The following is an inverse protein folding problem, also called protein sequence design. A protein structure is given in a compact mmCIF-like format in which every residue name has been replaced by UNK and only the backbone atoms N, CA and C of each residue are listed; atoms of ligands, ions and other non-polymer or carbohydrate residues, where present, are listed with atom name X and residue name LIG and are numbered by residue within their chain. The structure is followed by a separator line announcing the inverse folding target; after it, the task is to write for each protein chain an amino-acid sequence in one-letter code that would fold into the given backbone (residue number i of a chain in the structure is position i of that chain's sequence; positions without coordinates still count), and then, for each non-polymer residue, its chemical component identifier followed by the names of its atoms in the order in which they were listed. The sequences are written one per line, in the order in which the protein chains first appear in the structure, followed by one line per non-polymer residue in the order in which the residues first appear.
data_IF_510189883506
#
_entry.id   IF_510189883506
#
_cell.length_a   1.000
_cell.length_b   1.000
_cell.length_c   1.000
_cell.angle_alpha   90.00
_cell.angle_beta   90.00
_cell.angle_gamma   90.00
#
_symmetry.space_group_name_H-M   'P 1'
#
loop_
_entity.id
_entity.type
_entity.pdbx_description
1 polymer ?
#
# COMPACT_ATOMS: atom_id res chain seq x y z
N UNK A 1 -18.72 -8.79 -3.08
CA UNK A 1 -18.11 -7.63 -2.71
C UNK A 1 -18.34 -7.16 -4.10
N UNK A 2 -19.02 -5.79 -3.74
CA UNK A 2 -19.49 -5.36 -5.82
C UNK A 2 -18.19 -4.38 -6.28
N UNK A 3 -18.10 -4.75 -7.19
CA UNK A 3 -16.95 -3.50 -7.98
C UNK A 3 -17.93 -1.96 -8.91
N UNK A 4 -17.29 -0.87 -8.73
CA UNK A 4 -17.82 0.08 -9.26
C UNK A 4 -17.06 -0.23 -10.31
N UNK A 5 -18.25 0.23 -11.62
CA UNK A 5 -17.38 0.44 -13.07
C UNK A 5 -17.92 2.04 -13.23
N UNK A 6 -16.53 2.44 -13.80
CA UNK A 6 -17.40 3.61 -14.18
C UNK A 6 -16.51 3.46 -15.75
N UNK A 7 -17.05 3.82 -17.03
CA UNK A 7 -16.93 4.20 -18.67
C UNK A 7 -17.21 5.42 -18.79
N UNK A 8 -16.18 5.94 -19.34
CA UNK A 8 -16.22 7.51 -19.71
C UNK A 8 -16.17 7.14 -21.72
N UNK A 9 -17.39 7.14 -22.19
CA UNK A 9 -16.91 7.18 -23.31
C UNK A 9 -16.40 8.36 -23.96
N UNK A 10 -15.47 7.84 -24.98
CA UNK A 10 -14.44 9.05 -25.90
C UNK A 10 -15.25 9.47 -26.90
N UNK A 11 -16.88 9.75 -26.75
CA UNK A 11 -17.14 10.29 -27.85
C UNK A 11 -18.71 11.48 -27.42
N UNK A 12 -18.75 11.76 -27.81
CA UNK A 12 -19.73 12.78 -27.65
C UNK A 12 -20.94 12.43 -28.48
N UNK A 13 -20.84 11.66 -28.69
CA UNK A 13 -21.81 10.82 -29.83
C UNK A 13 -22.68 9.77 -29.13
N UNK A 14 -22.80 9.86 -27.98
CA UNK A 14 -24.38 9.25 -27.13
C UNK A 14 -25.68 9.87 -27.53
N UNK A 15 -26.63 9.36 -27.56
CA UNK A 15 -28.24 9.43 -26.92
C UNK A 15 -28.16 9.45 -25.95
N UNK A 16 -28.46 10.87 -24.98
CA UNK A 16 -28.86 10.77 -23.72
C UNK A 16 -30.04 10.29 -23.18
N UNK A 17 -30.95 10.23 -24.05
CA UNK A 17 -32.17 8.99 -23.58
C UNK A 17 -32.37 7.85 -23.43
N UNK A 18 -31.06 7.17 -24.27
CA UNK A 18 -31.11 5.45 -24.27
C UNK A 18 -30.13 5.23 -22.94
N UNK A 19 -30.31 4.40 -22.35
CA UNK A 19 -29.78 3.56 -21.30
C UNK A 19 -28.30 3.10 -22.23
N UNK A 20 -26.86 3.08 -21.73
CA UNK A 20 -25.72 2.33 -21.46
C UNK A 20 -25.94 0.81 -21.25
N UNK A 21 -25.58 -0.50 -22.07
CA UNK A 21 -25.72 -1.42 -21.02
C UNK A 21 -23.78 -1.96 -20.88
N UNK A 22 -23.94 -2.79 -19.85
CA UNK A 22 -22.68 -2.95 -19.55
C UNK A 22 -22.73 -4.56 -19.82
N UNK A 23 -21.63 -4.84 -20.17
CA UNK A 23 -21.38 -6.76 -20.24
C UNK A 23 -19.87 -6.97 -19.43
N UNK A 24 -20.10 -7.83 -18.61
CA UNK A 24 -18.84 -8.53 -18.18
C UNK A 24 -18.43 -9.73 -19.36
N UNK A 25 -17.22 -9.41 -20.09
CA UNK A 25 -16.55 -10.60 -21.24
C UNK A 25 -15.70 -11.22 -20.58
N UNK A 26 -15.60 -12.80 -21.26
CA UNK A 26 -14.05 -13.33 -20.67
C UNK A 26 -13.25 -13.12 -21.55
N UNK A 27 -11.83 -13.57 -21.48
CA UNK A 27 -10.58 -13.20 -22.00
C UNK A 27 -10.68 -13.07 -23.65
N UNK A 28 -12.10 -14.46 -24.09
CA UNK A 28 -12.25 -14.69 -25.75
C UNK A 28 -12.73 -13.76 -25.90
N UNK A 29 -13.96 -13.00 -25.49
CA UNK A 29 -14.75 -12.35 -25.82
C UNK A 29 -16.61 -12.72 -25.83
N UNK A 30 -16.27 -13.85 -25.09
CA UNK A 30 -17.98 -14.42 -24.74
C UNK A 30 -18.88 -13.23 -23.28
N UNK A 31 -19.94 -13.38 -23.84
CA UNK A 31 -20.94 -12.95 -22.83
C UNK A 31 -20.90 -13.53 -21.00
N UNK A 32 -20.54 -13.02 -20.24
CA UNK A 32 -20.39 -13.56 -18.61
C UNK A 32 -21.87 -12.97 -18.27
N UNK A 33 -22.47 -11.68 -17.82
CA UNK A 33 -22.89 -10.86 -17.06
C UNK A 33 -23.68 -9.25 -18.23
N UNK A 34 -24.85 -8.73 -17.79
CA UNK A 34 -24.82 -7.42 -18.42
C UNK A 34 -25.14 -7.07 -16.68
N UNK A 35 -24.77 -5.62 -16.92
CA UNK A 35 -25.42 -4.47 -16.01
C UNK A 35 -25.90 -3.25 -16.00
N UNK A 36 -26.53 -2.39 -15.74
CA UNK A 36 -27.07 -1.24 -16.37
C UNK A 36 -26.15 -0.35 -16.03
N UNK A 37 -26.10 0.33 -16.52
CA UNK A 37 -24.77 1.90 -16.45
C UNK A 37 -25.64 2.94 -16.07
N UNK A 38 -25.26 4.01 -15.54
CA UNK A 38 -26.53 4.97 -15.06
C UNK A 38 -25.36 6.27 -15.40
N UNK A 39 -25.92 7.69 -16.34
CA UNK A 39 -25.42 8.62 -16.22
C UNK A 39 -24.77 9.36 -15.21
N UNK A 40 -23.96 9.64 -14.51
CA UNK A 40 -23.08 10.20 -13.62
C UNK A 40 -23.91 12.21 -13.87
N UNK A 41 -24.41 12.31 -12.60
CA UNK A 41 -24.54 13.66 -11.92
C UNK A 41 -23.73 14.89 -12.57
N UNK A 42 -24.23 16.15 -12.29
CA UNK A 42 -22.62 17.15 -12.20
C UNK A 42 -21.87 17.18 -12.58
N UNK A 43 -20.77 16.84 -12.24
CA UNK A 43 -19.54 17.02 -12.88
C UNK A 43 -18.67 15.59 -13.53
N UNK A 44 -19.53 15.27 -13.30
CA UNK A 44 -19.69 13.29 -13.70
C UNK A 44 -20.56 13.13 -14.65
N UNK A 45 -21.22 14.05 -15.55
CA UNK A 45 -22.55 14.22 -16.49
C UNK A 45 -21.62 13.45 -17.60
N UNK A 46 -20.75 13.29 -18.06
CA UNK A 46 -20.11 12.70 -19.24
C UNK A 46 -19.47 11.41 -18.95
N UNK A 47 -19.62 10.84 -17.58
CA UNK A 47 -19.13 9.30 -16.80
C UNK A 47 -20.57 8.62 -17.30
N UNK A 48 -20.47 6.99 -17.37
CA UNK A 48 -21.62 6.72 -17.03
C UNK A 48 -20.90 5.25 -16.16
N UNK A 49 -22.04 4.84 -14.85
CA UNK A 49 -21.68 4.18 -13.89
C UNK A 49 -22.28 3.40 -13.25
N UNK A 50 -22.16 1.70 -13.07
CA UNK A 50 -22.53 0.57 -12.92
C UNK A 50 -21.91 -0.45 -11.97
N UNK A 51 -22.64 -0.86 -11.14
CA UNK A 51 -22.13 -1.91 -10.04
C UNK A 51 -22.50 -3.25 -10.13
N UNK A 52 -21.46 -4.18 -10.22
CA UNK A 52 -21.46 -5.56 -10.50
C UNK A 52 -21.40 -6.27 -8.96
N UNK A 53 -21.43 -7.51 -9.18
CA UNK A 53 -21.13 -8.29 -7.78
C UNK A 53 -20.42 -9.18 -8.65
N UNK A 54 -18.84 -8.99 -7.86
CA UNK A 54 -17.44 -10.10 -8.51
C UNK A 54 -17.93 -11.81 -8.51
N UNK A 55 -18.52 -11.99 -9.35
CA UNK A 55 -18.58 -13.78 -9.26
C UNK A 55 -17.46 -14.54 -10.70
N UNK A 56 -16.73 -13.55 -11.06
CA UNK A 56 -15.75 -14.43 -12.23
C UNK A 56 -14.32 -13.92 -11.77
N UNK A 57 -13.25 -14.84 -12.20
CA UNK A 57 -12.37 -14.50 -11.76
C UNK A 57 -11.25 -13.83 -12.62
N UNK A 58 -11.69 -13.50 -14.15
CA UNK A 58 -11.16 -12.58 -14.68
C UNK A 58 -12.17 -12.23 -15.80
N UNK A 59 -12.35 -10.76 -16.36
CA UNK A 59 -13.48 -10.37 -17.20
C UNK A 59 -12.77 -9.33 -17.93
N UNK A 60 -13.45 -8.42 -18.66
CA UNK A 60 -13.27 -7.33 -19.11
C UNK A 60 -14.63 -6.69 -19.51
N UNK A 61 -14.59 -4.91 -19.53
CA UNK A 61 -16.14 -4.74 -19.75
C UNK A 61 -16.46 -4.55 -20.99
N UNK A 62 -17.36 -4.82 -21.66
CA UNK A 62 -18.09 -4.29 -22.62
C UNK A 62 -19.16 -3.29 -22.80
N UNK A 63 -18.93 -2.45 -23.16
CA UNK A 63 -20.37 -1.33 -23.65
C UNK A 63 -20.91 -1.37 -24.54
N UNK A 64 -22.31 -1.34 -24.56
CA UNK A 64 -23.01 -1.17 -25.58
C UNK A 64 -23.87 -0.20 -25.42
N UNK A 65 -23.92 0.92 -26.87
CA UNK A 65 -24.27 1.97 -27.02
C UNK A 65 -25.08 2.43 -28.15
N UNK A 66 -25.81 3.33 -28.50
CA UNK A 66 -26.28 4.54 -29.57
C UNK A 66 -26.09 5.77 -29.76
N UNK A 67 -25.10 5.96 -30.76
CA UNK A 67 -24.76 7.06 -31.68
C UNK A 67 -25.57 7.85 -31.90
N UNK A 68 -25.35 9.15 -32.16
CA UNK A 68 -26.37 10.01 -31.78
C UNK A 68 -26.77 10.07 -33.27
N UNK A 69 -26.79 9.54 -34.37
CA UNK A 69 -27.36 9.30 -35.57
C UNK A 69 -28.17 7.79 -35.73
N UNK A 70 -28.35 7.02 -34.71
CA UNK A 70 -28.94 5.50 -33.97
C UNK A 70 -28.31 4.43 -34.09
N UNK A 71 -26.72 4.33 -34.77
CA UNK A 71 -26.38 3.48 -34.72
C UNK A 71 -25.72 2.94 -33.46
N UNK A 72 -25.80 1.79 -33.50
CA UNK A 72 -25.12 0.70 -32.18
C UNK A 72 -23.67 0.88 -32.16
N UNK A 73 -22.92 1.18 -31.42
CA UNK A 73 -21.83 1.68 -30.49
C UNK A 73 -21.32 0.23 -29.98
N UNK A 74 -20.25 -0.55 -29.95
CA UNK A 74 -19.89 -1.34 -29.15
C UNK A 74 -18.16 -1.13 -29.30
N UNK A 75 -17.43 -1.35 -27.71
CA UNK A 75 -16.77 -0.87 -27.10
C UNK A 75 -16.71 -1.46 -25.99
N UNK A 76 -15.07 -2.62 -26.23
CA UNK A 76 -14.31 -3.77 -24.99
C UNK A 76 -13.15 -2.51 -24.08
N UNK A 77 -13.27 -2.44 -22.78
CA UNK A 77 -12.27 -2.14 -22.20
C UNK A 77 -11.05 -2.61 -22.29
N UNK A 78 -9.80 -2.47 -22.53
CA UNK A 78 -8.57 -3.50 -23.14
C UNK A 78 -8.12 -3.51 -21.80
N UNK A 79 -8.22 -3.81 -20.83
CA UNK A 79 -7.55 -4.03 -19.01
C UNK A 79 -8.76 -5.28 -18.94
N UNK A 80 -8.07 -6.55 -18.17
CA UNK A 80 -8.71 -7.73 -17.70
C UNK A 80 -8.50 -6.89 -16.43
N UNK A 81 -9.85 -7.53 -16.10
CA UNK A 81 -9.97 -7.01 -14.37
C UNK A 81 -9.71 -8.64 -13.63
N UNK A 82 -8.76 -8.40 -13.00
CA UNK A 82 -9.44 -10.19 -11.81
C UNK A 82 -9.26 -9.33 -10.77
N UNK A 83 -10.51 -9.68 -9.95
CA UNK A 83 -10.07 -9.75 -8.22
C UNK A 83 -9.57 -10.70 -7.80
N UNK A 84 -8.76 -9.99 -6.59
CA UNK A 84 -7.84 -10.46 -5.92
C UNK A 84 -8.17 -10.88 -4.89
N UNK A 85 -8.32 -12.03 -3.91
CA UNK A 85 -8.74 -12.48 -2.95
C UNK A 85 -7.83 -11.91 -1.62
N UNK A 86 -6.71 -11.10 -1.85
CA UNK A 86 -6.37 -10.81 -0.34
C UNK A 86 -5.21 -9.75 -0.71
N UNK A 87 -4.56 -9.11 0.06
CA UNK A 87 -4.07 -7.67 0.19
C UNK A 87 -2.61 -7.98 1.10
N UNK A 88 -2.13 -6.37 0.50
CA UNK A 88 -1.00 -6.48 1.56
C UNK A 88 -0.84 -4.97 1.89
N UNK A 89 -0.60 -4.95 3.17
CA UNK A 89 -0.47 -3.46 3.93
C UNK A 89 0.19 -3.27 5.04
N UNK A 90 0.13 -1.82 4.98
CA UNK A 90 1.16 -1.24 6.76
C UNK A 90 0.55 -1.81 7.82
N UNK A 91 1.00 -2.78 8.65
CA UNK A 91 0.24 -2.80 10.22
C UNK A 91 0.37 -1.63 10.66
N UNK A 92 -0.72 -1.45 11.54
CA UNK A 92 -0.90 -0.40 12.43
C UNK A 92 0.05 -0.48 13.69
N UNK A 93 1.02 -1.43 13.77
CA UNK A 93 1.83 -1.78 15.27
C UNK A 93 3.16 -0.68 14.79
N UNK A 94 3.23 -0.60 13.73
CA UNK A 94 4.38 0.41 13.33
C UNK A 94 4.05 1.42 13.85
N UNK A 95 5.43 2.27 14.70
CA UNK A 95 5.46 2.83 15.06
C UNK A 95 5.85 4.64 14.08
N UNK A 96 6.57 3.89 13.61
CA UNK A 96 7.48 5.01 12.36
C UNK A 96 7.88 4.06 11.15
N UNK A 97 7.97 4.68 9.92
CA UNK A 97 8.57 3.92 8.59
C UNK A 97 9.62 4.73 8.74
N UNK A 98 10.63 4.54 9.85
CA UNK A 98 12.33 4.97 9.83
C UNK A 98 13.23 4.28 10.21
N UNK A 99 14.27 3.99 9.74
CA UNK A 99 15.66 3.74 10.36
C UNK A 99 16.32 4.39 10.71
N UNK A 100 17.25 4.27 11.74
CA UNK A 100 18.20 5.03 12.16
C UNK A 100 19.47 4.15 11.71
N UNK A 101 20.57 5.41 11.28
CA UNK A 101 21.82 4.49 10.81
C UNK A 101 22.54 3.55 11.54
N UNK A 102 22.86 2.63 11.36
CA UNK A 102 23.92 1.49 12.09
C UNK A 102 23.14 1.15 12.86
N UNK A 103 21.88 1.21 13.24
CA UNK A 103 20.84 0.19 14.27
C UNK A 103 19.78 -0.25 12.90
N UNK A 104 19.57 -1.94 13.60
CA UNK A 104 18.57 -2.62 12.54
C UNK A 104 17.58 -2.06 13.23
N UNK A 105 16.56 -1.79 12.36
CA UNK A 105 14.82 -2.07 12.80
C UNK A 105 14.10 -2.46 11.69
N UNK A 106 12.96 -3.22 12.45
CA UNK A 106 12.11 -3.77 12.04
C UNK A 106 10.74 -3.38 11.23
N UNK A 107 10.08 -3.16 10.46
CA UNK A 107 8.90 -2.01 9.66
C UNK A 107 7.88 -4.19 9.76
N UNK A 108 7.07 -3.87 9.88
CA UNK A 108 5.64 -4.67 9.79
C UNK A 108 5.21 -4.30 8.43
N UNK A 109 4.64 -5.44 7.64
CA UNK A 109 3.61 -5.46 7.05
C UNK A 109 2.32 -6.79 7.21
N UNK A 110 1.39 -6.87 6.79
CA UNK A 110 0.31 -7.87 6.88
C UNK A 110 -0.13 -8.20 5.46
N UNK A 111 -0.01 -9.26 5.54
CA UNK A 111 -0.79 -10.10 4.50
C UNK A 111 -2.27 -10.61 4.64
N UNK A 112 -3.37 -10.14 4.22
CA UNK A 112 -4.55 -10.27 4.50
C UNK A 112 -4.80 -11.32 3.37
N UNK A 113 -5.75 -12.63 3.77
CA UNK A 113 -6.21 -13.17 3.07
C UNK A 113 -7.97 -13.55 3.12
N UNK A 114 -8.62 -12.91 1.67
CA UNK A 114 -10.38 -12.93 2.08
C UNK A 114 -10.83 -13.97 1.43
N UNK A 115 -9.69 -14.91 0.93
CA UNK A 115 -10.20 -16.13 -0.26
C UNK A 115 -10.08 -17.25 0.38
N UNK A 116 -10.05 -18.22 -0.19
CA UNK A 116 -9.91 -19.66 0.07
C UNK A 116 -8.63 -19.78 1.01
N UNK A 117 -7.88 -20.78 2.14
CA UNK A 117 -6.99 -20.57 2.83
C UNK A 117 -6.14 -21.18 1.22
N UNK A 118 -4.68 -20.55 1.39
CA UNK A 118 -3.88 -20.55 0.14
C UNK A 118 -2.22 -20.54 0.93
N UNK A 119 -1.54 -20.90 -0.07
CA UNK A 119 -0.19 -20.43 0.08
C UNK A 119 0.41 -19.52 -0.89
N UNK A 120 0.96 -18.54 0.13
CA UNK A 120 1.49 -17.28 -0.89
C UNK A 120 3.58 -17.27 -0.99
N UNK A 121 3.89 -16.95 -1.95
CA UNK A 121 5.32 -16.43 -1.94
C UNK A 121 5.17 -14.91 -1.97
N UNK A 122 6.35 -14.43 -0.57
CA UNK A 122 6.64 -13.20 -0.17
C UNK A 122 7.28 -12.54 -1.26
N UNK A 123 7.77 -11.65 -1.43
CA UNK A 123 9.03 -11.20 -2.12
C UNK A 123 9.09 -9.27 -1.62
N UNK A 124 10.13 -9.63 -0.99
CA UNK A 124 10.31 -8.03 -0.79
C UNK A 124 11.79 -7.30 -1.43
N UNK A 125 11.87 -6.29 -2.03
CA UNK A 125 12.84 -5.53 -2.12
C UNK A 125 12.99 -3.83 -2.19
N UNK A 126 13.73 -3.27 -2.10
CA UNK A 126 13.99 -1.93 -2.29
C UNK A 126 14.91 -1.19 -2.85
N UNK A 127 15.00 0.27 -2.95
CA UNK A 127 15.97 0.54 -4.42
C UNK A 127 17.14 0.78 -3.97
N UNK A 128 17.75 1.04 -2.29
CA UNK A 128 18.87 1.38 -1.84
C UNK A 128 19.31 0.29 -0.91
N UNK A 129 18.80 -1.07 -1.33
CA UNK A 129 19.34 -2.06 -0.58
C UNK A 129 19.35 -2.29 1.12
N UNK A 130 18.48 -1.35 1.41
CA UNK A 130 18.34 -1.20 3.31
C UNK A 130 17.46 -2.32 3.46
N UNK A 131 16.65 -3.41 2.98
CA UNK A 131 16.41 -4.61 3.32
C UNK A 131 17.51 -5.79 3.55
N UNK A 132 17.53 -6.32 5.01
CA UNK A 132 18.51 -7.23 4.73
C UNK A 132 18.03 -8.07 4.97
N UNK A 133 16.49 -8.98 5.34
CA UNK A 133 15.97 -9.99 5.61
C UNK A 133 14.31 -9.63 5.47
N UNK A 134 13.80 -10.40 5.33
CA UNK A 134 11.98 -10.74 5.63
C UNK A 134 11.75 -12.36 5.83
N UNK A 135 10.55 -11.85 6.84
CA UNK A 135 10.35 -12.88 7.67
C UNK A 135 8.75 -12.95 7.51
N UNK A 136 7.42 -14.35 6.79
CA UNK A 136 8.26 -14.97 6.46
C UNK A 136 8.54 -15.42 4.91
N UNK A 137 8.97 -15.93 4.26
CA UNK A 137 9.23 -15.61 2.41
C UNK A 137 8.00 -16.61 2.06
N UNK A 138 7.27 -17.84 2.59
CA UNK A 138 6.35 -18.56 2.22
C UNK A 138 5.32 -18.83 3.21
N UNK A 139 4.25 -18.58 3.39
CA UNK A 139 3.46 -18.63 4.10
C UNK A 139 1.90 -19.45 3.92
N UNK A 140 1.30 -20.31 4.28
CA UNK A 140 -0.19 -20.29 4.37
C UNK A 140 -1.01 -19.59 5.65
N UNK A 141 -1.97 -19.19 4.68
CA UNK A 141 -2.72 -18.26 5.56
C UNK A 141 -4.40 -18.57 5.15
N UNK A 142 -4.86 -18.82 6.58
CA UNK A 142 -6.44 -19.77 6.44
C UNK A 142 -7.08 -18.54 6.06
N UNK A 143 -8.56 -19.05 5.48
CA UNK A 143 -9.79 -18.17 4.86
C UNK A 143 -9.88 -16.85 6.28
N UNK A 144 -9.82 -15.69 4.98
CA UNK A 144 -9.97 -14.43 6.68
C UNK A 144 -9.33 -14.45 7.38
N UNK A 145 -8.04 -14.83 7.36
CA UNK A 145 -6.94 -14.71 8.14
C UNK A 145 -6.32 -13.75 7.56
N UNK A 146 -4.90 -13.08 8.71
CA UNK A 146 -4.22 -12.56 8.25
C UNK A 146 -2.68 -13.14 8.80
N UNK A 147 -1.59 -12.75 8.37
CA UNK A 147 0.26 -12.92 8.90
C UNK A 147 0.96 -11.72 8.52
N UNK A 148 1.87 -11.38 9.36
CA UNK A 148 3.01 -10.24 9.66
C UNK A 148 4.15 -11.21 8.95
N UNK A 149 4.37 -9.81 8.24
CA UNK A 149 5.97 -9.86 7.13
C UNK A 149 6.34 -8.91 8.34
N UNK A 150 7.85 -9.63 8.88
CA UNK A 150 8.66 -8.59 9.48
C UNK A 150 9.51 -8.24 8.27
N UNK A 151 9.83 -7.06 8.46
CA UNK A 151 11.01 -6.87 7.18
C UNK A 151 11.84 -5.83 8.04
N UNK A 152 13.49 -6.36 7.82
CA UNK A 152 14.28 -6.12 8.78
C UNK A 152 15.08 -4.97 7.79
N UNK A 153 15.14 -3.97 8.64
CA UNK A 153 16.33 -2.80 7.38
C UNK A 153 17.70 -2.40 8.13
N UNK A 154 19.11 -1.79 7.45
CA UNK A 154 19.95 -1.59 7.99
C UNK A 154 20.05 -0.38 7.22
N UNK A 155 20.68 0.72 7.40
CA UNK A 155 20.87 1.69 6.49
C UNK A 155 22.30 1.74 7.16
N UNK A 156 23.40 1.90 6.10
CA UNK A 156 25.01 2.00 6.38
C UNK A 156 25.08 3.91 7.51
N UNK A 157 26.12 3.72 7.90
CA UNK A 157 26.41 4.67 9.00
C UNK A 157 26.69 5.85 8.11
N UNK A 158 27.34 5.94 7.20
CA UNK A 158 27.49 7.01 6.21
C UNK A 158 26.20 7.69 5.48
N UNK A 159 24.98 7.26 5.51
CA UNK A 159 23.39 7.50 4.96
C UNK A 159 23.17 8.54 5.84
N UNK A 160 23.20 9.70 4.87
CA UNK A 160 22.50 11.05 4.89
C UNK A 160 21.45 11.03 5.88
N UNK A 161 21.02 11.86 6.92
CA UNK A 161 19.21 12.22 7.31
C UNK A 161 18.74 12.50 5.95
N UNK A 162 16.94 12.02 6.00
CA UNK A 162 16.05 12.33 5.09
C UNK A 162 16.75 11.49 3.81
N UNK A 163 17.33 10.66 3.56
CA UNK A 163 17.43 9.84 2.55
C UNK A 163 16.03 9.01 2.63
N UNK A 164 15.51 8.21 1.67
CA UNK A 164 14.26 7.51 1.15
C UNK A 164 14.94 6.81 0.32
N UNK A 165 14.30 5.69 0.38
CA UNK A 165 14.04 4.12 -0.32
C UNK A 165 12.53 3.76 -0.14
N UNK A 166 12.16 3.53 -1.51
CA UNK A 166 10.83 2.65 -1.82
C UNK A 166 11.25 1.76 -1.92
N UNK A 167 10.16 0.93 -0.73
CA UNK A 167 10.22 -0.87 -0.63
C UNK A 167 8.74 -1.12 -1.09
N UNK A 168 9.14 -2.46 -2.03
CA UNK A 168 8.12 -3.27 -2.35
C UNK A 168 7.87 -4.50 -2.15
N UNK A 169 6.60 -4.65 -1.12
CA UNK A 169 6.22 -6.09 -0.83
C UNK A 169 5.14 -6.58 -1.63
N UNK A 170 5.76 -7.95 -2.65
CA UNK A 170 4.80 -8.50 -3.34
C UNK A 170 3.98 -9.95 -2.86
N UNK A 171 3.12 -10.15 -2.76
CA UNK A 171 2.36 -11.38 -2.45
C UNK A 171 1.88 -12.15 -3.76
N UNK A 172 2.25 -13.32 -4.14
CA UNK A 172 1.68 -14.62 -5.12
C UNK A 172 1.13 -15.81 -4.41
N UNK A 173 0.56 -16.04 -5.18
CA UNK A 173 -0.39 -17.64 -4.47
C UNK A 173 1.10 -18.56 -5.73
N UNK A 174 1.15 -19.59 -4.72
CA UNK A 174 1.63 -20.52 -4.89
C UNK A 174 0.82 -21.69 -5.73
N UNK A 175 0.44 -21.25 -6.25
CA UNK A 175 -0.60 -22.30 -7.50
C UNK A 175 -0.70 -22.64 -8.91
N UNK A 176 -0.14 -23.89 -9.38
CA UNK A 176 -0.28 -24.30 -10.86
C UNK A 176 -1.97 -23.07 -11.94
N UNK A 177 -2.29 -23.34 -10.76
CA UNK A 177 -3.67 -22.51 -11.61
C UNK A 177 -4.06 -21.12 -11.13
N UNK A 178 -3.03 -20.43 -10.56
CA UNK A 178 -3.70 -19.09 -10.18
C UNK A 178 -2.02 -18.46 -10.31
N UNK A 179 -1.09 -18.82 -10.73
CA UNK A 179 0.43 -18.18 -10.37
C UNK A 179 0.59 -16.65 -10.77
N UNK A 180 -0.50 -16.70 -11.68
CA UNK A 180 -0.81 -15.02 -12.30
C UNK A 180 -1.35 -13.79 -11.16
N UNK A 181 -1.96 -14.42 -10.04
CA UNK A 181 -2.75 -13.66 -8.82
C UNK A 181 -1.24 -13.18 -8.03
N UNK A 182 -1.17 -11.44 -8.21
CA UNK A 182 -0.25 -10.84 -7.55
C UNK A 182 -0.66 -9.85 -6.85
N UNK A 183 -0.45 -9.36 -6.03
CA UNK A 183 -1.30 -8.18 -5.17
C UNK A 183 0.76 -7.85 -4.40
N UNK A 184 0.21 -5.68 -4.15
CA UNK A 184 1.42 -5.23 -3.69
C UNK A 184 1.10 -4.57 -2.85
N UNK A 185 2.22 -3.63 -1.90
CA UNK A 185 2.01 -2.66 -1.70
C UNK A 185 3.52 -2.08 -1.68
N UNK A 186 3.87 -0.87 -1.90
CA UNK A 186 4.85 0.16 -2.14
C UNK A 186 4.55 1.31 -0.99
N UNK A 187 5.57 1.33 -0.24
CA UNK A 187 5.87 2.43 0.50
C UNK A 187 7.18 3.17 0.96
N UNK A 188 7.47 4.11 1.78
CA UNK A 188 8.32 4.70 1.53
C UNK A 188 9.00 4.73 3.22
N UNK A 189 10.50 4.06 2.98
CA UNK A 189 11.05 4.52 4.49
C UNK A 189 12.23 5.41 4.32
N UNK A 190 12.30 6.19 5.63
CA UNK A 190 13.06 7.61 5.49
C UNK A 190 14.26 7.35 6.99
N UNK A 191 15.26 7.44 6.62
CA UNK A 191 16.88 7.54 7.18
C UNK A 191 16.64 8.98 7.97
N UNK A 192 16.70 8.71 9.82
CA UNK A 192 16.77 10.01 10.54
C UNK A 192 17.69 9.21 12.01
N UNK A 193 18.66 9.83 11.92
CA UNK A 193 19.72 9.78 12.83
C UNK A 193 19.32 9.96 14.45
N UNK A 194 18.24 10.65 14.30
CA UNK A 194 17.53 11.10 16.20
C UNK A 194 16.47 10.39 15.78
N UNK A 195 15.50 10.23 16.90
CA UNK A 195 14.14 9.83 16.97
C UNK A 195 13.82 11.51 17.41
N UNK A 196 12.75 12.29 17.02
CA UNK A 196 12.06 13.66 16.90
C UNK A 196 11.06 12.75 17.72
N UNK A 197 11.47 12.95 19.08
CA UNK A 197 10.26 13.49 20.43
C UNK A 197 9.61 14.62 19.84
N UNK A 198 8.11 14.49 19.21
CA UNK A 198 7.19 15.48 19.63
C UNK A 198 7.03 16.08 20.93
N UNK A 199 7.22 16.60 21.70
CA UNK A 199 7.16 16.94 23.08
C UNK A 199 5.75 17.88 22.64
N UNK A 200 4.41 17.42 23.03
CA UNK A 200 3.78 17.86 23.03
C UNK A 200 3.36 18.96 24.06
N UNK A 201 4.08 20.06 23.61
CA UNK A 201 3.50 21.04 24.55
C UNK A 201 2.39 21.38 25.56
N UNK A 202 2.59 20.28 26.35
CA UNK A 202 0.88 20.55 27.34
C UNK A 202 1.56 22.57 27.77
N UNK A 203 0.88 23.00 27.87
CA UNK A 203 1.14 24.91 27.96
C UNK A 203 1.99 23.92 29.83
N UNK A 204 3.01 24.39 30.12
CA UNK A 204 3.73 23.76 31.08
C UNK A 204 4.34 25.61 31.83
N UNK A 205 3.33 25.93 32.45
CA UNK A 205 3.34 27.30 32.83
C UNK A 205 4.48 26.92 34.38
N UNK A 206 5.57 27.19 33.82
CA UNK A 206 6.85 27.21 34.71
C UNK A 206 7.97 27.10 34.23
N UNK A 207 9.10 28.34 33.62
CA UNK A 207 10.28 28.13 33.21
C UNK A 207 11.09 27.39 34.28
N UNK A 208 11.48 26.71 33.76
CA UNK A 208 12.75 25.74 34.37
C UNK A 208 13.75 26.37 33.64
N UNK A 209 14.67 26.96 34.08
CA UNK A 209 16.18 27.45 33.64
C UNK A 209 16.70 26.43 33.19
N UNK A 210 17.16 26.14 31.74
CA UNK A 210 18.09 25.37 31.24
C UNK A 210 19.32 25.44 31.38
N UNK A 211 19.49 26.19 32.04
CA UNK A 211 21.23 26.69 32.24
C UNK A 211 21.82 25.72 33.96
N UNK A 212 20.86 25.34 34.42
CA UNK A 212 21.75 24.01 35.62
C UNK A 212 21.97 22.74 34.99
N UNK A 213 21.76 22.43 33.46
CA UNK A 213 21.88 21.83 32.67
C UNK A 213 23.79 21.56 31.70
N UNK A 214 24.48 22.34 32.06
CA UNK A 214 25.92 22.64 31.80
C UNK A 214 26.44 22.60 32.69
N UNK A 215 26.54 22.59 33.86
CA UNK A 215 27.16 21.91 35.02
C UNK A 215 28.00 20.73 35.18
N UNK A 216 29.09 20.23 34.34
CA UNK A 216 30.20 19.34 34.60
C UNK A 216 30.62 19.37 35.84
N UNK A 217 29.82 17.81 36.31
CA UNK A 217 30.60 17.01 37.83
C UNK A 217 31.90 16.34 37.53
N UNK A 218 32.68 16.65 38.50
CA UNK A 218 33.96 15.96 38.14
C UNK A 218 35.74 16.88 38.05
N UNK A 219 36.11 16.79 38.98
CA UNK A 219 37.21 16.60 39.83
C UNK A 219 37.62 16.96 41.11
N UNK A 220 37.29 16.21 41.78
CA UNK A 220 38.17 15.86 43.34
C UNK A 220 38.54 14.59 42.94
N UNK A 221 40.44 14.59 42.89
CA UNK A 221 41.40 13.63 42.94
C UNK A 221 42.20 14.55 43.86
N UNK A 222 42.01 13.97 44.93
CA UNK A 222 42.82 14.07 46.11
C UNK A 222 44.16 13.46 46.62
N UNK A 223 45.08 14.20 47.04
CA UNK A 223 46.01 13.13 47.72
C UNK A 223 47.20 14.54 48.39
N UNK A 224 47.92 14.19 49.77
CA UNK A 224 48.07 15.08 50.27
C UNK A 224 49.56 15.13 50.65
N UNK A 225 50.21 16.64 51.10
CA UNK A 225 51.20 16.22 52.69
C UNK A 225 52.81 16.45 51.59
N UNK A 226 53.19 17.10 51.98
CA UNK A 226 54.46 17.59 53.31
C UNK A 226 55.31 18.29 53.22
N UNK A 227 55.89 19.31 53.89
CA UNK A 227 57.40 19.92 54.42
C UNK A 227 58.15 20.89 52.99
N UNK A 228 58.64 21.69 53.81
CA UNK A 228 59.72 23.03 54.13
C UNK A 228 60.35 23.26 52.66
N UNK A 229 60.84 24.80 52.36
CA UNK A 229 61.80 25.16 53.82
C UNK A 229 61.64 26.69 53.77
#
# INVERSE_FOLDING_TARGET
MSLYVTVEPTEDVLQANKNLTGYLIDTAGYRLESFELQQGQEYYNNSYYGSVQMKHDAFKILYVGYSKNGQTIQRVQPRVIRPQEFEVELSVLNNSLSVTPNKMTSIIVVLINHGSNNTFSILVSDYKSFVVSYSPEIVTVGKNDSVNIEINFFAPSNTSDSTTTSVSVSASIQSASTADLTNFLLFEVSVFSKEFLFVNETEVTTKLNISSLLTNPESEDSTPSNNES
#
